data_IF_000602377812
#
_entry.id   IF_000602377812
#
_cell.length_a   1.000
_cell.length_b   1.000
_cell.length_c   1.000
_cell.angle_alpha   90.00
_cell.angle_beta   90.00
_cell.angle_gamma   90.00
#
_symmetry.space_group_name_H-M   'P 1'
#
loop_
_entity.id
_entity.type
_entity.pdbx_description
1 polymer ?
#
# COMPACT_ATOMS: atom_id res chain seq x y z
N UNK A 1 1.31 2.88 -27.79
CA UNK A 1 0.57 3.57 -26.67
C UNK A 1 1.64 3.70 -25.87
N UNK A 2 1.81 4.86 -24.74
CA UNK A 2 3.01 4.61 -23.83
C UNK A 2 2.21 4.66 -22.00
N UNK A 3 2.47 4.00 -21.72
CA UNK A 3 1.59 4.00 -20.21
C UNK A 3 1.78 5.61 -19.43
N UNK A 4 0.31 6.27 -18.86
CA UNK A 4 0.41 7.54 -18.48
C UNK A 4 -0.46 7.98 -17.08
N UNK A 5 -0.38 8.64 -16.62
CA UNK A 5 -1.25 9.17 -15.64
C UNK A 5 -2.35 9.88 -16.65
N UNK A 6 -3.78 10.33 -15.40
CA UNK A 6 -4.94 10.76 -15.97
C UNK A 6 -4.87 12.14 -16.20
N UNK A 7 -3.47 12.44 -15.87
CA UNK A 7 -2.98 14.20 -16.42
C UNK A 7 -1.73 14.07 -17.46
N UNK A 8 -2.25 12.52 -18.28
CA UNK A 8 -0.86 13.09 -19.44
C UNK A 8 0.39 13.04 -19.15
N UNK A 9 1.03 12.49 -17.75
CA UNK A 9 2.68 12.10 -17.33
C UNK A 9 2.50 11.28 -17.82
N UNK A 10 3.92 10.75 -18.63
CA UNK A 10 4.49 9.41 -18.98
C UNK A 10 4.92 8.58 -17.72
N UNK A 11 4.30 7.65 -17.81
CA UNK A 11 4.96 6.41 -16.73
C UNK A 11 6.91 6.76 -16.28
N UNK A 12 7.05 6.94 -15.66
CA UNK A 12 8.59 7.35 -14.97
C UNK A 12 8.80 6.43 -13.62
N UNK A 13 10.38 6.39 -13.64
CA UNK A 13 10.86 5.56 -12.35
C UNK A 13 11.16 6.82 -11.37
N UNK A 14 11.45 8.05 -12.64
CA UNK A 14 11.50 9.31 -11.73
C UNK A 14 10.36 9.68 -10.93
N UNK A 15 9.04 9.12 -10.85
CA UNK A 15 7.98 9.26 -10.41
C UNK A 15 7.46 8.63 -9.41
N UNK A 16 8.40 7.67 -8.83
CA UNK A 16 8.24 6.87 -7.94
C UNK A 16 8.55 7.75 -6.31
N UNK A 17 8.01 6.97 -5.65
CA UNK A 17 8.15 7.59 -4.37
C UNK A 17 8.93 6.67 -3.01
N UNK A 18 9.85 5.73 -3.59
CA UNK A 18 10.75 4.93 -2.89
C UNK A 18 12.04 5.89 -2.39
N UNK A 19 12.20 5.41 -1.61
CA UNK A 19 13.25 6.07 -0.14
C UNK A 19 14.78 5.29 -0.64
N UNK A 20 14.58 3.50 -0.93
CA UNK A 20 15.57 2.72 -0.21
C UNK A 20 15.56 2.07 0.81
N UNK A 21 15.20 3.01 1.45
CA UNK A 21 15.06 2.77 2.94
C UNK A 21 13.52 1.61 3.58
N UNK A 22 14.17 0.10 4.05
CA UNK A 22 12.66 -0.73 3.73
C UNK A 22 12.13 -0.32 5.11
N UNK A 23 12.16 0.14 6.39
CA UNK A 23 10.98 0.80 7.13
C UNK A 23 10.77 2.21 6.96
N UNK A 24 11.33 2.70 5.82
CA UNK A 24 10.38 4.14 5.67
C UNK A 24 9.59 3.78 4.39
N UNK A 25 9.94 2.69 3.78
CA UNK A 25 9.26 2.48 2.21
C UNK A 25 7.67 1.44 2.95
N UNK A 26 7.92 0.71 4.17
CA UNK A 26 7.03 0.20 4.52
C UNK A 26 5.68 0.53 4.95
N UNK A 27 6.15 2.03 5.49
CA UNK A 27 5.34 2.57 6.29
C UNK A 27 4.25 3.84 5.63
N UNK A 28 4.91 3.90 4.04
CA UNK A 28 4.14 4.34 2.73
C UNK A 28 3.34 3.40 2.53
N UNK A 29 3.89 2.12 1.99
CA UNK A 29 2.99 0.83 2.00
C UNK A 29 1.98 0.74 2.83
N UNK A 30 2.25 0.93 3.72
CA UNK A 30 0.83 0.61 5.16
C UNK A 30 -0.28 1.99 4.82
N UNK A 31 0.32 3.57 4.96
CA UNK A 31 -0.32 4.22 4.40
C UNK A 31 -1.11 4.46 3.28
N UNK A 32 -0.34 3.58 2.01
CA UNK A 32 -1.50 3.69 0.82
C UNK A 32 -2.17 2.51 0.53
N UNK A 33 -2.59 1.91 1.88
CA UNK A 33 -3.20 0.38 2.18
C UNK A 33 -4.20 1.04 2.66
N UNK A 34 -4.18 1.62 3.72
CA UNK A 34 -5.01 2.34 4.41
C UNK A 34 -5.96 3.38 3.75
N UNK A 35 -5.30 4.24 2.77
CA UNK A 35 -6.05 5.15 1.72
C UNK A 35 -6.79 4.53 0.95
N UNK A 36 -6.59 3.45 -0.12
CA UNK A 36 -7.16 2.51 -0.80
C UNK A 36 -8.47 1.74 -0.09
N UNK A 37 -8.15 1.41 1.14
CA UNK A 37 -9.32 1.03 2.01
C UNK A 37 -10.49 2.02 2.19
N UNK A 38 -9.92 3.29 2.90
CA UNK A 38 -11.01 4.20 2.95
C UNK A 38 -11.39 4.77 1.93
N UNK A 39 -10.83 4.50 0.70
CA UNK A 39 -11.71 5.28 -0.95
C UNK A 39 -12.78 3.94 -1.19
N UNK A 40 -12.50 2.59 -0.79
CA UNK A 40 -13.74 1.73 -1.18
C UNK A 40 -14.72 1.79 -0.49
N UNK A 41 -14.50 2.25 1.36
CA UNK A 41 -15.63 2.34 1.88
C UNK A 41 -16.54 3.46 1.66
N UNK A 42 -15.74 4.16 1.01
CA UNK A 42 -16.48 5.43 0.72
C UNK A 42 -17.53 5.39 -0.59
N UNK A 43 -17.06 4.37 -1.35
CA UNK A 43 -17.53 3.92 -2.96
C UNK A 43 -18.88 3.03 -2.35
N UNK A 44 -18.66 1.87 -1.54
CA UNK A 44 -19.49 1.33 -1.45
C UNK A 44 -20.67 1.65 -0.52
N UNK A 45 -20.29 2.98 0.22
CA UNK A 45 -21.69 3.76 0.32
C UNK A 45 -22.44 4.35 -0.20
N UNK A 46 -21.40 4.82 -1.57
CA UNK A 46 -22.22 5.76 -2.96
C UNK A 46 -22.98 4.94 -3.24
N UNK A 47 -22.42 3.04 -3.81
CA UNK A 47 -23.49 2.34 -4.90
C UNK A 47 -24.43 1.63 -4.28
N UNK A 48 -25.12 1.70 -4.76
CA UNK A 48 -26.53 0.81 -4.90
C UNK A 48 -26.98 -0.41 -5.76
N UNK A 49 -26.00 -0.39 -6.72
CA UNK A 49 -25.77 -2.05 -7.35
C UNK A 49 -25.35 -2.98 -6.50
N UNK A 50 -26.07 -4.03 -7.02
CA UNK A 50 -25.57 -5.07 -5.79
C UNK A 50 -24.43 -5.86 -6.40
N UNK A 51 -24.25 -5.92 -7.77
CA UNK A 51 -23.39 -6.38 -9.19
C UNK A 51 -22.11 -5.74 -8.77
N UNK A 52 -22.22 -4.38 -8.11
CA UNK A 52 -21.07 -3.25 -8.17
C UNK A 52 -19.74 -3.64 -6.46
N UNK A 53 -21.21 -3.75 -5.41
CA UNK A 53 -21.04 -3.80 -4.19
C UNK A 53 -20.12 -5.06 -4.01
N UNK A 54 -20.36 -6.17 -4.83
CA UNK A 54 -19.73 -7.68 -4.25
C UNK A 54 -18.44 -7.12 -4.59
N UNK A 55 -17.85 -6.79 -5.44
CA UNK A 55 -16.30 -6.37 -5.82
C UNK A 55 -16.03 -5.64 -4.87
N UNK A 56 -16.58 -4.29 -5.04
CA UNK A 56 -15.62 -3.50 -3.82
C UNK A 56 -15.47 -4.13 -2.16
N UNK A 57 -16.97 -4.40 -2.11
CA UNK A 57 -16.44 -5.19 -0.88
C UNK A 57 -14.81 -6.33 -0.39
N UNK A 58 -15.32 -7.26 -1.85
CA UNK A 58 -13.51 -8.13 -1.96
C UNK A 58 -12.98 -7.17 -1.94
N UNK A 59 -12.39 -5.86 -2.46
CA UNK A 59 -11.27 -5.45 -2.79
C UNK A 59 -10.83 -4.92 -1.27
N UNK A 60 -12.04 -4.42 -0.71
CA UNK A 60 -11.69 -3.82 0.94
C UNK A 60 -10.96 -4.95 1.84
N UNK A 61 -11.79 -6.19 1.72
CA UNK A 61 -11.38 -7.16 2.31
C UNK A 61 -9.58 -7.31 2.04
N UNK A 62 -9.18 -7.57 1.11
CA UNK A 62 -7.92 -7.75 0.31
C UNK A 62 -7.05 -6.20 1.03
N UNK A 63 -7.44 -5.22 0.75
CA UNK A 63 -6.84 -4.19 1.48
C UNK A 63 -6.21 -4.26 3.19
N UNK A 64 -7.30 -4.55 3.99
CA UNK A 64 -7.33 -5.59 5.23
C UNK A 64 -5.74 -6.78 5.31
N UNK A 65 -5.94 -7.34 4.49
CA UNK A 65 -4.50 -8.27 4.60
C UNK A 65 -3.48 -8.10 4.15
N UNK A 66 -3.64 -7.25 3.03
CA UNK A 66 -2.37 -6.20 2.91
C UNK A 66 -1.52 -5.18 3.76
N UNK A 67 -2.23 -4.83 4.60
CA UNK A 67 -2.00 -4.07 5.51
C UNK A 67 -1.15 -4.84 6.72
N UNK A 68 -2.04 -5.81 6.94
CA UNK A 68 -1.66 -6.74 8.02
C UNK A 68 -0.17 -7.41 7.66
N UNK A 69 -0.08 -7.90 6.40
CA UNK A 69 1.14 -8.43 5.45
C UNK A 69 1.98 -7.24 5.16
N UNK A 70 2.06 -6.23 5.38
CA UNK A 70 3.15 -4.75 4.78
C UNK A 70 3.62 -4.62 6.92
N UNK A 71 2.68 -4.85 7.73
CA UNK A 71 2.74 -4.61 9.14
C UNK A 71 3.96 -5.55 9.62
N UNK A 72 3.61 -7.07 9.09
CA UNK A 72 5.05 -8.34 9.58
C UNK A 72 5.66 -8.26 9.15
N UNK A 73 6.01 -7.40 7.76
CA UNK A 73 7.29 -7.39 7.26
C UNK A 73 8.01 -6.03 8.01
N UNK A 74 7.29 -5.21 7.99
CA UNK A 74 7.84 -4.11 8.90
C UNK A 74 8.51 -4.74 10.45
N UNK A 75 7.92 -5.34 10.93
CA UNK A 75 8.03 -6.22 12.18
C UNK A 75 9.80 -6.73 11.69
N UNK A 76 9.77 -7.88 10.99
CA UNK A 76 10.88 -8.89 10.34
C UNK A 76 12.16 -7.74 10.07
N UNK A 77 11.82 -6.34 9.04
CA UNK A 77 13.41 -5.81 8.91
C UNK A 77 13.64 -4.87 10.40
N UNK A 78 12.36 -4.49 11.17
CA UNK A 78 13.15 -3.59 12.00
C UNK A 78 14.10 -4.76 12.83
N UNK A 79 13.40 -5.87 12.61
CA UNK A 79 14.28 -7.02 13.83
C UNK A 79 15.66 -7.38 13.47
N UNK A 80 15.83 -7.51 11.84
CA UNK A 80 16.87 -7.65 11.41
C UNK A 80 17.84 -6.35 11.56
N UNK A 81 17.42 -5.34 11.59
CA UNK A 81 18.41 -3.82 11.51
C UNK A 81 18.49 -3.30 13.15
N UNK A 82 17.90 -4.48 14.00
CA UNK A 82 18.10 -4.36 15.46
C UNK A 82 19.23 -5.27 15.74
N UNK A 83 19.18 -6.57 15.11
CA UNK A 83 20.17 -7.39 15.27
C UNK A 83 21.79 -7.07 14.56
N UNK A 84 21.43 -6.26 12.76
CA UNK A 84 22.44 -5.64 12.52
C UNK A 84 23.13 -4.97 13.80
N UNK A 85 22.45 -3.81 14.27
CA UNK A 85 23.04 -3.30 15.25
C UNK A 85 23.90 -3.33 16.01
N UNK A 86 23.53 -4.65 16.96
CA UNK A 86 24.00 -5.52 18.17
C UNK A 86 25.02 -5.88 17.57
N UNK A 87 25.59 -6.19 16.42
CA UNK A 87 26.91 -7.18 15.87
C UNK A 87 27.99 -6.07 15.62
N UNK A 88 27.63 -5.20 15.19
CA UNK A 88 28.35 -3.92 14.48
C UNK A 88 28.33 -2.55 15.38
N UNK A 89 28.10 -3.07 16.91
CA UNK A 89 28.57 -1.63 17.81
C UNK A 89 29.76 -2.16 18.08
#
# INVERSE_FOLDING_TARGET
VYPCSAAGVPFSAAAFQSKGDPITDLYEDMAAEQKARSTYEYLIDLAEDPDVLAPLRFLREREVVHFQRFGEALEIARDHLNQKHWFFK
#
